data_IF_005263235920
#
_entry.id   IF_005263235920
#
_cell.length_a   1.000
_cell.length_b   1.000
_cell.length_c   1.000
_cell.angle_alpha   90.00
_cell.angle_beta   90.00
_cell.angle_gamma   90.00
#
_symmetry.space_group_name_H-M   'P 1'
#
loop_
_entity.id
_entity.type
_entity.pdbx_description
1 polymer ?
2 polymer ?
#
# COMPACT_ATOMS: atom_id res chain seq x y z
N UNK A 2 11.20 59.17 1.30
CA UNK A 2 12.35 58.60 2.00
C UNK A 2 12.81 57.30 1.35
N UNK A 3 13.44 57.41 0.18
CA UNK A 3 13.92 56.20 -0.51
C UNK A 3 14.78 55.30 0.36
N UNK A 4 15.62 55.89 1.22
CA UNK A 4 16.47 55.11 2.10
C UNK A 4 15.63 54.36 3.13
N UNK A 5 14.77 55.10 3.85
CA UNK A 5 13.94 54.48 4.87
C UNK A 5 13.00 53.45 4.27
N UNK A 6 12.39 53.76 3.13
CA UNK A 6 11.48 52.81 2.50
C UNK A 6 12.24 51.57 2.02
N UNK A 7 13.39 51.79 1.38
CA UNK A 7 14.20 50.69 0.87
C UNK A 7 14.62 49.75 2.01
N UNK A 8 15.21 50.30 3.07
CA UNK A 8 15.67 49.47 4.17
C UNK A 8 14.51 48.82 4.93
N UNK A 9 13.35 49.49 4.99
CA UNK A 9 12.20 48.91 5.65
C UNK A 9 11.72 47.66 4.95
N UNK A 10 11.66 47.72 3.61
CA UNK A 10 11.23 46.58 2.82
C UNK A 10 12.24 45.44 2.89
N UNK A 11 13.54 45.77 2.94
CA UNK A 11 14.55 44.73 3.05
C UNK A 11 14.37 43.98 4.36
N UNK A 12 13.97 44.70 5.41
CA UNK A 12 13.72 44.05 6.69
C UNK A 12 12.55 43.09 6.54
N UNK A 13 11.50 43.53 5.83
CA UNK A 13 10.35 42.67 5.58
C UNK A 13 10.77 41.43 4.83
N UNK A 14 11.60 41.60 3.80
CA UNK A 14 12.09 40.47 3.00
C UNK A 14 12.78 39.41 3.83
N UNK A 15 13.78 39.81 4.64
CA UNK A 15 14.48 38.82 5.45
C UNK A 15 13.57 38.19 6.49
N UNK A 16 12.54 38.93 6.92
CA UNK A 16 11.60 38.38 7.90
C UNK A 16 10.75 37.30 7.25
N UNK A 17 10.39 37.50 5.98
CA UNK A 17 9.60 36.50 5.26
C UNK A 17 10.43 35.26 5.00
N UNK A 18 11.75 35.40 4.83
CA UNK A 18 12.58 34.23 4.64
C UNK A 18 12.62 33.44 5.95
N UNK A 19 12.66 34.16 7.07
CA UNK A 19 12.66 33.50 8.37
C UNK A 19 11.44 32.64 8.60
N UNK A 20 10.30 32.99 7.99
CA UNK A 20 9.09 32.19 8.15
C UNK A 20 9.08 30.99 7.22
N UNK A 21 9.38 31.22 5.94
CA UNK A 21 9.35 30.13 4.97
C UNK A 21 10.34 29.02 5.30
N UNK A 22 11.47 29.34 5.94
CA UNK A 22 12.48 28.33 6.21
C UNK A 22 12.02 27.23 7.16
N UNK A 23 10.89 27.40 7.84
CA UNK A 23 10.41 26.34 8.72
C UNK A 23 9.51 25.36 7.99
N UNK A 24 9.29 25.59 6.69
CA UNK A 24 8.42 24.76 5.88
C UNK A 24 9.19 24.02 4.79
N UNK A 25 10.52 24.06 4.81
CA UNK A 25 11.33 23.41 3.79
C UNK A 25 12.30 22.45 4.44
N UNK A 26 12.96 21.65 3.60
CA UNK A 26 13.91 20.66 4.06
C UNK A 26 15.22 21.32 4.53
N UNK A 27 16.10 20.48 5.09
CA UNK A 27 17.38 20.94 5.62
C UNK A 27 18.19 21.68 4.55
N UNK A 28 18.22 21.14 3.33
CA UNK A 28 18.99 21.77 2.26
C UNK A 28 18.45 23.15 1.93
N UNK A 29 17.13 23.25 1.76
CA UNK A 29 16.54 24.54 1.44
C UNK A 29 16.67 25.50 2.62
N UNK A 30 16.54 24.99 3.85
CA UNK A 30 16.68 25.82 5.03
C UNK A 30 18.08 26.41 5.14
N UNK A 31 19.10 25.60 4.84
CA UNK A 31 20.47 26.10 4.90
C UNK A 31 20.70 27.25 3.94
N UNK A 32 20.22 27.07 2.70
CA UNK A 32 20.35 28.11 1.68
C UNK A 32 19.65 29.38 2.13
N UNK A 33 18.40 29.25 2.61
CA UNK A 33 17.65 30.41 3.06
C UNK A 33 18.32 31.13 4.22
N UNK A 34 18.98 30.38 5.12
CA UNK A 34 19.64 31.06 6.22
C UNK A 34 20.87 31.81 5.73
N UNK A 35 21.55 31.28 4.71
CA UNK A 35 22.69 32.02 4.17
C UNK A 35 22.22 33.28 3.47
N UNK A 36 21.09 33.20 2.77
CA UNK A 36 20.54 34.38 2.10
C UNK A 36 20.09 35.40 3.12
N UNK A 37 19.49 34.93 4.21
CA UNK A 37 19.08 35.84 5.28
C UNK A 37 20.29 36.54 5.85
N UNK A 38 21.40 35.80 5.96
CA UNK A 38 22.65 36.38 6.42
C UNK A 38 23.09 37.46 5.44
N UNK A 39 22.98 37.17 4.14
CA UNK A 39 23.37 38.09 3.09
C UNK A 39 22.50 39.35 3.13
N UNK A 40 21.20 39.19 3.36
CA UNK A 40 20.33 40.36 3.41
C UNK A 40 20.77 41.26 4.55
N UNK A 41 21.19 40.65 5.66
CA UNK A 41 21.68 41.42 6.80
C UNK A 41 22.87 42.28 6.38
N UNK A 42 23.80 41.71 5.60
CA UNK A 42 24.97 42.46 5.14
C UNK A 42 24.57 43.57 4.19
N UNK A 43 23.63 43.29 3.28
CA UNK A 43 23.16 44.28 2.32
C UNK A 43 22.59 45.50 3.04
N UNK A 44 21.80 45.26 4.07
CA UNK A 44 21.20 46.35 4.83
C UNK A 44 22.29 47.21 5.47
N UNK A 45 23.40 46.61 5.87
CA UNK A 45 24.49 47.38 6.45
C UNK A 45 25.04 48.41 5.49
N UNK A 46 25.36 47.98 4.27
CA UNK A 46 25.91 48.90 3.26
C UNK A 46 24.94 50.04 2.96
N UNK A 47 23.69 49.70 2.64
CA UNK A 47 22.68 50.69 2.30
C UNK A 47 22.44 51.64 3.47
N UNK A 48 22.29 51.07 4.68
CA UNK A 48 22.03 51.87 5.86
C UNK A 48 23.14 52.84 6.24
N UNK A 49 24.39 52.55 5.83
CA UNK A 49 25.51 53.42 6.17
C UNK A 49 25.89 54.38 5.04
N UNK A 50 25.15 54.39 3.94
CA UNK A 50 25.43 55.27 2.79
C UNK A 50 26.82 55.03 2.22
N UNK A 51 27.31 53.80 2.29
CA UNK A 51 28.61 53.45 1.77
C UNK A 51 29.69 53.33 2.83
N UNK A 52 29.44 53.87 4.03
CA UNK A 52 30.43 53.80 5.11
C UNK A 52 30.79 52.37 5.47
N UNK A 53 29.86 51.44 5.32
CA UNK A 53 30.11 50.04 5.65
C UNK A 53 30.17 49.20 4.38
N UNK A 54 31.23 48.39 4.28
CA UNK A 54 31.44 47.50 3.14
C UNK A 54 30.18 46.66 2.94
N UNK A 55 29.83 46.39 1.70
CA UNK A 55 28.64 45.61 1.44
C UNK A 55 28.94 44.15 1.19
N UNK A 56 28.11 43.51 0.37
CA UNK A 56 28.32 42.09 0.10
C UNK A 56 29.36 41.91 -0.99
N UNK A 57 29.99 40.74 -0.96
CA UNK A 57 31.00 40.38 -1.93
C UNK A 57 30.35 39.85 -3.21
N UNK A 58 31.12 39.88 -4.29
CA UNK A 58 30.61 39.38 -5.55
C UNK A 58 30.42 37.88 -5.50
N UNK A 59 31.13 37.20 -4.59
CA UNK A 59 30.98 35.75 -4.48
C UNK A 59 29.59 35.38 -4.02
N UNK A 60 28.91 36.28 -3.30
CA UNK A 60 27.57 35.95 -2.87
C UNK A 60 26.62 35.95 -4.06
N UNK A 61 26.93 36.78 -5.07
CA UNK A 61 26.12 36.84 -6.28
C UNK A 61 26.36 35.60 -7.12
N UNK A 62 27.63 35.21 -7.27
CA UNK A 62 27.97 34.02 -8.04
C UNK A 62 27.40 32.79 -7.36
N UNK A 63 27.32 32.81 -6.04
CA UNK A 63 26.75 31.69 -5.29
C UNK A 63 25.31 31.49 -5.71
N UNK A 64 24.53 32.57 -5.76
CA UNK A 64 23.14 32.46 -6.19
C UNK A 64 23.06 31.95 -7.62
N UNK A 65 23.89 32.51 -8.51
CA UNK A 65 23.87 32.08 -9.91
C UNK A 65 24.16 30.60 -10.04
N UNK A 66 25.05 30.07 -9.20
CA UNK A 66 25.33 28.64 -9.26
C UNK A 66 24.12 27.82 -8.87
N UNK A 67 23.42 28.24 -7.80
CA UNK A 67 22.24 27.52 -7.36
C UNK A 67 21.11 27.66 -8.38
N UNK A 68 21.01 28.83 -9.00
CA UNK A 68 19.96 29.05 -10.01
C UNK A 68 20.16 28.10 -11.17
N UNK A 69 21.41 27.95 -11.63
CA UNK A 69 21.70 27.05 -12.73
C UNK A 69 21.33 25.62 -12.36
N UNK A 70 21.69 25.19 -11.15
CA UNK A 70 21.39 23.84 -10.70
C UNK A 70 19.89 23.56 -10.74
N UNK A 71 19.08 24.41 -10.11
CA UNK A 71 17.64 24.15 -10.12
C UNK A 71 17.03 24.43 -11.48
N UNK A 72 17.59 25.39 -12.22
CA UNK A 72 17.06 25.70 -13.54
C UNK A 72 17.06 24.46 -14.43
N UNK A 73 18.08 23.60 -14.25
CA UNK A 73 18.20 22.38 -15.04
C UNK A 73 17.07 21.40 -14.77
N UNK A 74 16.41 21.48 -13.62
CA UNK A 74 15.35 20.53 -13.34
C UNK A 74 13.98 21.01 -13.80
N UNK A 75 13.81 22.28 -14.13
CA UNK A 75 12.50 22.77 -14.54
C UNK A 75 12.53 23.02 -16.04
N UNK A 76 11.66 22.31 -16.76
CA UNK A 76 11.50 22.39 -18.21
C UNK A 76 10.52 23.51 -18.55
N UNK A 77 9.30 23.36 -18.08
CA UNK A 77 8.20 24.29 -18.28
C UNK A 77 8.21 25.30 -17.15
N UNK A 78 8.42 26.56 -17.48
CA UNK A 78 8.52 27.65 -16.52
C UNK A 78 7.67 28.86 -16.87
N UNK A 79 7.03 28.88 -18.03
CA UNK A 79 6.27 30.02 -18.51
C UNK A 79 4.83 30.09 -17.99
N UNK A 80 4.13 28.97 -17.78
CA UNK A 80 2.72 28.99 -17.34
C UNK A 80 2.44 28.11 -16.12
N UNK A 81 2.77 28.62 -14.93
CA UNK A 81 2.57 27.94 -13.67
C UNK A 81 1.84 28.87 -12.72
N UNK A 82 0.87 28.33 -11.98
CA UNK A 82 0.26 29.31 -11.09
C UNK A 82 0.88 29.24 -9.70
N UNK A 83 1.10 30.41 -9.09
CA UNK A 83 1.71 30.45 -7.76
C UNK A 83 1.00 29.61 -6.72
N UNK A 84 1.79 29.10 -5.77
CA UNK A 84 1.29 28.35 -4.63
C UNK A 84 0.72 26.96 -4.86
N UNK A 85 1.38 26.13 -5.67
CA UNK A 85 0.87 24.78 -5.88
C UNK A 85 0.66 24.03 -4.58
N UNK A 86 1.53 24.25 -3.60
CA UNK A 86 1.44 23.64 -2.29
C UNK A 86 1.65 24.71 -1.23
N UNK A 87 1.30 24.37 0.02
CA UNK A 87 1.47 25.30 1.13
C UNK A 87 2.93 25.74 1.23
N UNK A 88 3.86 24.79 1.09
CA UNK A 88 5.28 25.12 1.19
C UNK A 88 5.71 26.02 0.04
N UNK A 89 5.29 25.73 -1.19
CA UNK A 89 5.70 26.57 -2.31
C UNK A 89 5.06 27.95 -2.21
N UNK A 90 3.87 28.04 -1.61
CA UNK A 90 3.21 29.34 -1.45
C UNK A 90 4.05 30.30 -0.63
N UNK A 91 4.73 29.79 0.40
CA UNK A 91 5.57 30.64 1.24
C UNK A 91 6.68 31.30 0.41
N UNK A 92 7.30 30.53 -0.48
CA UNK A 92 8.39 31.06 -1.31
C UNK A 92 7.88 32.07 -2.34
N UNK A 93 6.70 31.84 -2.91
CA UNK A 93 6.17 32.78 -3.89
C UNK A 93 5.91 34.15 -3.26
N UNK A 94 5.46 34.16 -2.00
CA UNK A 94 5.22 35.43 -1.31
C UNK A 94 6.54 36.20 -1.16
N UNK A 95 7.60 35.52 -0.73
CA UNK A 95 8.89 36.17 -0.57
C UNK A 95 9.40 36.78 -1.87
N UNK A 96 9.18 36.10 -3.00
CA UNK A 96 9.62 36.61 -4.29
C UNK A 96 9.03 37.99 -4.58
N UNK A 97 7.73 38.16 -4.34
CA UNK A 97 7.09 39.45 -4.61
C UNK A 97 7.58 40.53 -3.64
N UNK A 98 7.85 40.17 -2.39
CA UNK A 98 8.35 41.16 -1.43
C UNK A 98 9.74 41.58 -1.85
N UNK A 99 10.49 40.63 -2.38
CA UNK A 99 11.82 40.93 -2.87
C UNK A 99 11.72 41.91 -4.04
N UNK A 100 10.71 41.73 -4.89
CA UNK A 100 10.58 42.62 -6.05
C UNK A 100 10.37 44.10 -5.70
N UNK A 101 9.59 44.44 -4.65
CA UNK A 101 9.49 45.88 -4.37
C UNK A 101 10.79 46.36 -3.74
N UNK A 102 11.42 45.49 -2.97
CA UNK A 102 12.67 45.85 -2.33
C UNK A 102 13.72 46.04 -3.41
N UNK A 103 13.71 45.19 -4.43
CA UNK A 103 14.67 45.36 -5.52
C UNK A 103 14.52 46.76 -6.11
N UNK A 104 13.28 47.16 -6.40
CA UNK A 104 13.00 48.47 -6.97
C UNK A 104 13.48 49.58 -6.03
N UNK A 105 13.14 49.46 -4.75
CA UNK A 105 13.54 50.47 -3.77
C UNK A 105 15.07 50.58 -3.68
N UNK A 106 15.76 49.45 -3.76
CA UNK A 106 17.22 49.47 -3.68
C UNK A 106 17.79 50.10 -4.95
N UNK A 107 17.15 49.84 -6.09
CA UNK A 107 17.60 50.45 -7.35
C UNK A 107 17.65 51.96 -7.20
N UNK A 108 16.66 52.52 -6.51
CA UNK A 108 16.61 53.96 -6.29
C UNK A 108 17.81 54.40 -5.46
N UNK A 109 18.16 53.63 -4.42
CA UNK A 109 19.30 53.99 -3.58
C UNK A 109 20.58 54.04 -4.42
N UNK A 110 20.80 53.03 -5.27
CA UNK A 110 21.99 53.04 -6.12
C UNK A 110 21.96 54.25 -7.04
N UNK A 111 20.79 54.55 -7.59
CA UNK A 111 20.61 55.68 -8.50
C UNK A 111 21.02 56.99 -7.87
N UNK A 112 20.66 57.21 -6.61
CA UNK A 112 20.93 58.48 -5.93
C UNK A 112 22.13 58.46 -5.00
N UNK A 113 22.65 57.30 -4.61
CA UNK A 113 23.81 57.26 -3.72
C UNK A 113 25.01 56.52 -4.29
N UNK A 114 24.85 55.79 -5.39
CA UNK A 114 25.95 55.06 -5.99
C UNK A 114 26.43 53.87 -5.21
N UNK A 115 25.69 53.42 -4.21
CA UNK A 115 26.04 52.26 -3.41
C UNK A 115 24.99 51.19 -3.66
N UNK A 116 25.37 49.95 -3.40
CA UNK A 116 24.45 48.86 -3.59
C UNK A 116 24.50 48.25 -4.96
N UNK A 117 25.57 48.48 -5.72
CA UNK A 117 25.67 47.90 -7.05
C UNK A 117 25.55 46.39 -6.98
N UNK A 118 26.33 45.76 -6.10
CA UNK A 118 26.24 44.31 -5.97
C UNK A 118 24.93 43.90 -5.31
N UNK A 119 24.48 44.70 -4.34
CA UNK A 119 23.22 44.38 -3.66
C UNK A 119 22.07 44.37 -4.65
N UNK A 120 22.06 45.34 -5.58
CA UNK A 120 21.00 45.42 -6.57
C UNK A 120 20.96 44.19 -7.46
N UNK A 121 22.13 43.78 -7.95
CA UNK A 121 22.20 42.60 -8.81
C UNK A 121 21.84 41.36 -8.00
N UNK A 122 22.30 41.31 -6.75
CA UNK A 122 22.00 40.17 -5.89
C UNK A 122 20.50 39.98 -5.74
N UNK A 123 19.77 41.07 -5.44
CA UNK A 123 18.32 40.98 -5.27
C UNK A 123 17.63 40.57 -6.56
N UNK A 124 18.15 41.01 -7.70
CA UNK A 124 17.55 40.62 -8.97
C UNK A 124 17.61 39.11 -9.14
N UNK A 125 18.78 38.53 -8.90
CA UNK A 125 18.92 37.08 -9.04
C UNK A 125 18.16 36.34 -7.95
N UNK A 126 18.09 36.93 -6.75
CA UNK A 126 17.40 36.29 -5.63
C UNK A 126 15.95 35.96 -5.94
N UNK A 127 15.22 36.91 -6.54
CA UNK A 127 13.82 36.64 -6.86
C UNK A 127 13.68 35.49 -7.87
N UNK A 128 14.61 35.43 -8.83
CA UNK A 128 14.59 34.36 -9.82
C UNK A 128 14.73 32.99 -9.17
N UNK A 129 15.66 32.87 -8.22
CA UNK A 129 15.89 31.60 -7.54
C UNK A 129 14.68 31.19 -6.70
N UNK A 130 14.11 32.14 -5.95
CA UNK A 130 12.96 31.81 -5.13
C UNK A 130 11.82 31.22 -5.97
N UNK A 131 11.65 31.74 -7.19
CA UNK A 131 10.63 31.20 -8.08
C UNK A 131 10.89 29.72 -8.37
N UNK A 132 12.13 29.41 -8.77
CA UNK A 132 12.49 28.04 -9.10
C UNK A 132 12.33 27.12 -7.90
N UNK A 133 12.65 27.60 -6.70
CA UNK A 133 12.50 26.75 -5.52
C UNK A 133 11.04 26.36 -5.34
N UNK A 134 10.11 27.29 -5.55
CA UNK A 134 8.70 26.94 -5.42
C UNK A 134 8.36 25.84 -6.42
N UNK A 135 8.79 26.02 -7.67
CA UNK A 135 8.52 25.03 -8.70
C UNK A 135 9.18 23.69 -8.37
N UNK A 136 10.42 23.73 -7.85
CA UNK A 136 11.11 22.50 -7.47
C UNK A 136 10.32 21.78 -6.38
N UNK A 137 9.88 22.57 -5.39
CA UNK A 137 9.07 22.01 -4.26
C UNK A 137 7.83 21.37 -4.89
N UNK A 138 7.24 22.04 -5.87
CA UNK A 138 6.06 21.48 -6.56
C UNK A 138 6.50 20.16 -7.20
N UNK A 139 7.66 20.13 -7.85
CA UNK A 139 8.18 18.85 -8.43
C UNK A 139 8.47 17.86 -7.29
N UNK A 140 9.14 18.27 -6.22
CA UNK A 140 9.52 17.31 -5.17
C UNK A 140 8.26 16.76 -4.48
N UNK A 141 7.33 17.65 -4.12
CA UNK A 141 6.06 17.21 -3.49
C UNK A 141 5.22 16.42 -4.48
N UNK A 142 5.17 16.86 -5.74
CA UNK A 142 4.27 16.20 -6.72
C UNK A 142 4.93 14.99 -7.38
N UNK A 143 6.18 15.07 -7.85
CA UNK A 143 6.70 13.91 -8.55
C UNK A 143 6.77 12.69 -7.63
N UNK A 144 7.22 12.88 -6.38
CA UNK A 144 7.16 11.80 -5.42
C UNK A 144 5.73 11.35 -5.16
N UNK A 145 4.78 12.29 -5.20
CA UNK A 145 3.38 11.91 -5.12
C UNK A 145 2.92 11.20 -6.39
N UNK A 146 3.54 11.53 -7.54
CA UNK A 146 3.22 10.79 -8.77
C UNK A 146 3.63 9.34 -8.65
N UNK A 147 4.71 9.08 -7.88
CA UNK A 147 5.14 7.71 -7.63
C UNK A 147 4.07 6.97 -6.83
N UNK A 148 3.67 7.54 -5.69
CA UNK A 148 2.63 6.93 -4.89
C UNK A 148 1.34 6.78 -5.68
N UNK A 149 1.08 7.65 -6.65
CA UNK A 149 -0.12 7.49 -7.47
C UNK A 149 -0.06 6.19 -8.26
N UNK A 150 1.04 5.98 -9.00
CA UNK A 150 1.14 4.76 -9.80
C UNK A 150 1.17 3.53 -8.92
N UNK A 151 1.79 3.62 -7.74
CA UNK A 151 1.87 2.46 -6.85
C UNK A 151 0.49 1.93 -6.48
N UNK A 152 -0.40 2.80 -5.97
CA UNK A 152 -1.71 2.27 -5.60
C UNK A 152 -2.52 1.88 -6.83
N UNK A 153 -2.24 2.52 -7.97
CA UNK A 153 -2.94 2.15 -9.21
C UNK A 153 -2.55 0.75 -9.67
N UNK A 154 -1.28 0.40 -9.52
CA UNK A 154 -0.81 -0.93 -9.90
C UNK A 154 -1.25 -2.00 -8.91
N UNK A 155 -1.13 -1.70 -7.61
CA UNK A 155 -1.59 -2.64 -6.58
C UNK A 155 -3.06 -2.99 -6.79
N UNK A 156 -3.91 -1.97 -6.93
CA UNK A 156 -5.33 -2.20 -7.19
C UNK A 156 -5.51 -3.20 -8.33
N UNK A 157 -4.99 -2.85 -9.52
CA UNK A 157 -5.14 -3.72 -10.69
C UNK A 157 -4.74 -5.15 -10.36
N UNK A 158 -3.59 -5.33 -9.69
CA UNK A 158 -3.15 -6.68 -9.36
C UNK A 158 -4.16 -7.37 -8.45
N UNK A 159 -4.72 -6.65 -7.47
CA UNK A 159 -5.69 -7.27 -6.58
C UNK A 159 -6.97 -7.64 -7.32
N UNK A 160 -7.32 -6.91 -8.38
CA UNK A 160 -8.50 -7.27 -9.16
C UNK A 160 -8.29 -8.62 -9.81
N UNK A 161 -7.13 -8.80 -10.46
CA UNK A 161 -6.85 -10.04 -11.16
C UNK A 161 -6.78 -11.21 -10.18
N UNK A 162 -6.12 -10.99 -9.05
CA UNK A 162 -5.98 -12.06 -8.06
C UNK A 162 -7.33 -12.51 -7.53
N UNK A 163 -8.28 -11.58 -7.39
CA UNK A 163 -9.62 -11.97 -6.94
C UNK A 163 -10.40 -12.71 -8.02
N UNK A 164 -10.43 -12.17 -9.26
CA UNK A 164 -11.16 -12.84 -10.33
C UNK A 164 -10.69 -14.28 -10.51
N UNK A 165 -9.42 -14.55 -10.22
CA UNK A 165 -8.94 -15.90 -10.37
C UNK A 165 -9.51 -16.81 -9.29
N UNK A 166 -9.33 -16.41 -8.03
CA UNK A 166 -9.79 -17.22 -6.91
C UNK A 166 -11.30 -17.51 -6.92
N UNK A 167 -12.15 -16.55 -7.33
CA UNK A 167 -13.59 -16.85 -7.31
C UNK A 167 -13.93 -18.01 -8.24
N UNK A 168 -13.57 -17.89 -9.52
CA UNK A 168 -13.95 -18.96 -10.43
C UNK A 168 -13.11 -20.20 -10.20
N UNK A 169 -12.01 -20.08 -9.46
CA UNK A 169 -11.20 -21.23 -9.10
C UNK A 169 -11.78 -22.01 -7.92
N UNK A 170 -12.81 -21.46 -7.26
CA UNK A 170 -13.46 -22.17 -6.13
C UNK A 170 -14.55 -23.09 -6.68
N UNK A 171 -15.49 -22.51 -7.42
CA UNK A 171 -16.66 -23.22 -7.96
C UNK A 171 -16.29 -24.23 -9.05
N UNK A 172 -15.02 -24.45 -9.38
CA UNK A 172 -14.64 -25.51 -10.33
C UNK A 172 -15.25 -26.86 -9.96
N UNK B 3 -8.16 18.00 -7.61
CA UNK B 3 -8.54 16.59 -7.43
C UNK B 3 -7.33 15.78 -6.98
N UNK B 4 -6.16 16.40 -7.08
CA UNK B 4 -4.89 15.71 -6.85
C UNK B 4 -4.90 14.93 -5.53
N UNK B 5 -5.13 15.64 -4.42
CA UNK B 5 -5.23 15.01 -3.11
C UNK B 5 -6.38 14.00 -3.07
N UNK B 6 -7.53 14.37 -3.63
CA UNK B 6 -8.68 13.47 -3.66
C UNK B 6 -8.40 12.19 -4.42
N UNK B 7 -7.60 12.26 -5.50
CA UNK B 7 -7.36 11.04 -6.26
C UNK B 7 -6.48 10.07 -5.49
N UNK B 8 -5.42 10.57 -4.85
CA UNK B 8 -4.59 9.67 -4.05
C UNK B 8 -5.41 9.05 -2.93
N UNK B 9 -6.08 9.89 -2.14
CA UNK B 9 -6.89 9.38 -1.04
C UNK B 9 -7.97 8.43 -1.55
N UNK B 10 -8.59 8.76 -2.69
CA UNK B 10 -9.65 7.91 -3.25
C UNK B 10 -9.17 6.49 -3.54
N UNK B 11 -7.93 6.35 -4.02
CA UNK B 11 -7.44 4.99 -4.28
C UNK B 11 -7.01 4.30 -3.00
N UNK B 12 -6.50 5.03 -2.01
CA UNK B 12 -6.14 4.34 -0.76
C UNK B 12 -7.37 3.71 -0.13
N UNK B 13 -8.49 4.44 -0.10
CA UNK B 13 -9.74 3.87 0.41
C UNK B 13 -10.10 2.61 -0.38
N UNK B 14 -10.03 2.69 -1.71
CA UNK B 14 -10.39 1.56 -2.57
C UNK B 14 -9.47 0.37 -2.30
N UNK B 15 -8.17 0.64 -2.17
CA UNK B 15 -7.19 -0.42 -1.90
C UNK B 15 -7.52 -1.13 -0.60
N UNK B 16 -7.87 -0.37 0.45
CA UNK B 16 -8.23 -0.95 1.73
C UNK B 16 -9.39 -1.94 1.59
N UNK B 17 -10.43 -1.58 0.83
CA UNK B 17 -11.54 -2.51 0.63
C UNK B 17 -11.08 -3.76 -0.12
N UNK B 18 -10.47 -3.57 -1.30
CA UNK B 18 -10.03 -4.70 -2.12
C UNK B 18 -9.13 -5.66 -1.35
N UNK B 19 -8.23 -5.13 -0.52
CA UNK B 19 -7.31 -5.99 0.23
C UNK B 19 -8.05 -6.82 1.29
N UNK B 20 -9.00 -6.21 2.02
CA UNK B 20 -9.70 -7.00 3.02
C UNK B 20 -10.58 -8.06 2.35
N UNK B 21 -11.03 -7.79 1.13
CA UNK B 21 -11.87 -8.77 0.44
C UNK B 21 -11.01 -9.92 -0.07
N UNK B 22 -9.74 -9.65 -0.36
CA UNK B 22 -8.78 -10.71 -0.60
C UNK B 22 -8.51 -11.49 0.69
N UNK B 23 -8.45 -10.78 1.83
CA UNK B 23 -8.36 -11.45 3.12
C UNK B 23 -9.51 -12.43 3.31
N UNK B 24 -10.75 -11.95 3.14
CA UNK B 24 -11.91 -12.82 3.30
C UNK B 24 -11.94 -13.90 2.23
N UNK B 25 -11.52 -13.56 1.01
CA UNK B 25 -11.70 -14.48 -0.11
C UNK B 25 -10.74 -15.65 -0.03
N UNK B 26 -9.46 -15.38 0.26
CA UNK B 26 -8.50 -16.48 0.48
C UNK B 26 -8.96 -17.38 1.63
N UNK B 27 -9.52 -16.79 2.68
CA UNK B 27 -10.08 -17.59 3.77
C UNK B 27 -11.08 -18.61 3.23
N UNK B 28 -11.89 -18.19 2.25
CA UNK B 28 -12.87 -19.09 1.65
C UNK B 28 -12.20 -20.26 0.91
N UNK B 29 -11.00 -20.04 0.38
CA UNK B 29 -10.34 -21.11 -0.39
C UNK B 29 -9.88 -22.24 0.52
N UNK B 30 -9.23 -21.90 1.64
CA UNK B 30 -8.81 -22.93 2.58
C UNK B 30 -10.00 -23.76 3.07
N UNK B 31 -11.18 -23.15 3.12
CA UNK B 31 -12.40 -23.81 3.56
C UNK B 31 -12.74 -24.99 2.64
N UNK B 32 -13.09 -24.68 1.40
CA UNK B 32 -13.55 -25.71 0.47
C UNK B 32 -12.50 -26.80 0.26
N UNK B 33 -11.21 -26.45 0.34
CA UNK B 33 -10.18 -27.47 0.23
C UNK B 33 -10.17 -28.37 1.46
N UNK B 34 -10.34 -27.78 2.64
CA UNK B 34 -10.41 -28.55 3.89
C UNK B 34 -11.51 -29.60 3.84
N UNK B 35 -12.66 -29.26 3.25
CA UNK B 35 -13.75 -30.22 3.14
C UNK B 35 -13.43 -31.31 2.12
N UNK B 36 -12.65 -30.97 1.10
CA UNK B 36 -12.29 -31.95 0.10
C UNK B 36 -11.28 -32.94 0.65
N UNK B 37 -10.30 -32.45 1.40
CA UNK B 37 -9.31 -33.33 2.02
C UNK B 37 -9.97 -34.34 2.96
N UNK B 38 -10.91 -33.87 3.79
CA UNK B 38 -11.59 -34.78 4.70
C UNK B 38 -12.41 -35.80 3.91
N UNK B 39 -13.08 -35.36 2.85
CA UNK B 39 -13.86 -36.28 2.04
C UNK B 39 -12.96 -37.33 1.41
N UNK B 40 -11.82 -36.90 0.85
CA UNK B 40 -10.91 -37.84 0.22
C UNK B 40 -10.35 -38.82 1.23
N UNK B 41 -9.93 -38.33 2.40
CA UNK B 41 -9.40 -39.24 3.42
C UNK B 41 -10.46 -40.23 3.87
N UNK B 42 -11.69 -39.76 4.09
CA UNK B 42 -12.76 -40.66 4.51
C UNK B 42 -13.06 -41.68 3.42
N UNK B 43 -13.27 -41.19 2.19
CA UNK B 43 -13.56 -42.09 1.08
C UNK B 43 -12.36 -42.96 0.73
N UNK B 44 -11.14 -42.43 0.88
CA UNK B 44 -9.95 -43.23 0.59
C UNK B 44 -9.93 -44.47 1.48
N UNK B 45 -10.37 -44.33 2.73
CA UNK B 45 -10.42 -45.47 3.63
C UNK B 45 -11.48 -46.46 3.18
N UNK B 46 -12.61 -45.96 2.69
CA UNK B 46 -13.66 -46.84 2.21
C UNK B 46 -13.33 -47.47 0.86
N UNK B 47 -12.56 -46.79 0.02
CA UNK B 47 -12.21 -47.31 -1.28
C UNK B 47 -10.92 -48.12 -1.28
N UNK B 48 -10.17 -48.10 -0.19
CA UNK B 48 -8.92 -48.84 -0.14
C UNK B 48 -9.13 -50.34 -0.24
N UNK B 49 -8.52 -50.97 -1.24
CA UNK B 49 -8.72 -52.40 -1.41
C UNK B 49 -7.99 -53.21 -0.34
N UNK B 50 -6.77 -52.79 0.04
CA UNK B 50 -6.02 -53.53 1.05
C UNK B 50 -6.39 -53.09 2.47
N UNK B 51 -6.90 -54.06 3.22
CA UNK B 51 -7.38 -53.90 4.58
C UNK B 51 -6.29 -53.54 5.58
N UNK B 52 -5.07 -54.06 5.40
CA UNK B 52 -3.97 -53.70 6.29
C UNK B 52 -3.66 -52.21 6.29
N UNK B 53 -3.46 -51.66 5.09
CA UNK B 53 -3.17 -50.20 4.98
C UNK B 53 -4.27 -49.43 5.70
N UNK B 54 -5.52 -49.90 5.63
CA UNK B 54 -6.66 -49.20 6.20
C UNK B 54 -6.57 -49.18 7.71
N UNK B 55 -6.11 -50.28 8.31
CA UNK B 55 -5.90 -50.28 9.76
C UNK B 55 -4.81 -49.28 10.13
N UNK B 56 -3.72 -49.27 9.36
CA UNK B 56 -2.64 -48.31 9.59
C UNK B 56 -3.12 -46.88 9.42
N UNK B 57 -3.89 -46.62 8.37
CA UNK B 57 -4.39 -45.27 8.11
C UNK B 57 -5.29 -44.78 9.23
N UNK B 58 -6.28 -45.60 9.61
CA UNK B 58 -7.19 -45.20 10.68
C UNK B 58 -6.47 -45.02 12.00
N UNK B 59 -5.55 -45.93 12.34
CA UNK B 59 -4.74 -45.73 13.53
C UNK B 59 -4.02 -44.39 13.57
N UNK B 60 -3.46 -43.98 12.43
CA UNK B 60 -2.76 -42.70 12.35
C UNK B 60 -3.72 -41.52 12.22
N UNK B 61 -4.61 -41.57 11.23
CA UNK B 61 -5.49 -40.44 10.93
C UNK B 61 -6.64 -40.30 11.93
N UNK B 62 -7.25 -41.39 12.34
CA UNK B 62 -8.39 -41.34 13.24
C UNK B 62 -7.92 -41.27 14.69
N UNK B 63 -8.76 -40.65 15.52
CA UNK B 63 -8.46 -40.57 16.94
C UNK B 63 -8.88 -41.86 17.64
N UNK B 64 -8.30 -42.07 18.82
CA UNK B 64 -8.67 -43.24 19.61
C UNK B 64 -10.10 -43.14 20.11
N UNK B 65 -10.50 -41.96 20.59
CA UNK B 65 -11.89 -41.68 20.93
C UNK B 65 -12.60 -41.05 19.73
N UNK B 66 -13.17 -41.91 18.88
CA UNK B 66 -13.90 -41.50 17.69
C UNK B 66 -15.18 -42.31 17.62
N UNK B 67 -16.21 -41.75 17.00
CA UNK B 67 -17.52 -42.37 16.98
C UNK B 67 -18.21 -42.18 15.63
N UNK B 68 -18.84 -43.25 15.14
CA UNK B 68 -19.57 -43.29 13.87
C UNK B 68 -20.98 -43.82 14.10
N UNK B 69 -21.93 -43.28 13.35
CA UNK B 69 -23.30 -43.78 13.38
C UNK B 69 -24.00 -43.47 12.06
N UNK B 70 -24.68 -44.48 11.51
CA UNK B 70 -25.48 -44.31 10.31
C UNK B 70 -26.84 -45.02 10.49
N UNK B 71 -27.73 -45.08 9.49
CA UNK B 71 -29.04 -45.71 9.76
C UNK B 71 -29.03 -47.22 9.96
N UNK B 72 -28.01 -47.97 9.56
CA UNK B 72 -28.10 -49.40 9.76
C UNK B 72 -27.15 -49.93 10.82
N UNK B 73 -26.11 -49.17 11.16
CA UNK B 73 -25.00 -49.68 11.93
C UNK B 73 -24.41 -48.53 12.72
N UNK B 74 -23.55 -48.86 13.68
CA UNK B 74 -22.81 -47.83 14.39
C UNK B 74 -21.54 -48.44 14.99
N UNK B 75 -20.56 -47.57 15.25
CA UNK B 75 -19.31 -47.97 15.86
C UNK B 75 -18.58 -46.77 16.39
N UNK B 76 -17.69 -47.03 17.34
CA UNK B 76 -16.82 -45.99 17.91
C UNK B 76 -15.44 -46.55 18.20
N UNK B 77 -14.43 -45.72 17.96
CA UNK B 77 -13.03 -46.08 18.10
C UNK B 77 -12.44 -46.66 16.83
N UNK B 78 -11.10 -46.56 16.74
CA UNK B 78 -10.38 -47.08 15.58
C UNK B 78 -10.68 -48.56 15.36
N UNK B 79 -10.64 -49.37 16.41
CA UNK B 79 -10.92 -50.79 16.26
C UNK B 79 -12.32 -51.01 15.70
N UNK B 80 -13.34 -50.46 16.37
CA UNK B 80 -14.71 -50.66 15.92
C UNK B 80 -14.93 -50.20 14.49
N UNK B 81 -14.40 -49.03 14.15
CA UNK B 81 -14.54 -48.49 12.81
C UNK B 81 -13.77 -49.32 11.81
N UNK B 82 -12.55 -49.74 12.17
CA UNK B 82 -11.77 -50.64 11.31
C UNK B 82 -12.54 -51.92 11.03
N UNK B 83 -13.22 -52.48 12.03
CA UNK B 83 -14.00 -53.69 11.81
C UNK B 83 -15.15 -53.42 10.85
N UNK B 84 -15.91 -52.34 11.09
CA UNK B 84 -17.00 -51.98 10.20
C UNK B 84 -16.50 -51.85 8.77
N UNK B 85 -15.40 -51.11 8.60
CA UNK B 85 -14.82 -50.92 7.28
C UNK B 85 -14.42 -52.25 6.66
N UNK B 86 -13.79 -53.12 7.46
CA UNK B 86 -13.43 -54.45 6.99
C UNK B 86 -14.65 -55.24 6.55
N UNK B 87 -15.72 -55.20 7.35
CA UNK B 87 -16.93 -55.93 6.98
C UNK B 87 -17.57 -55.39 5.71
N UNK B 88 -17.67 -54.05 5.62
CA UNK B 88 -18.26 -53.44 4.43
C UNK B 88 -17.51 -53.80 3.15
N UNK B 89 -16.19 -53.67 3.16
CA UNK B 89 -15.44 -54.03 1.96
C UNK B 89 -15.50 -55.52 1.66
N UNK B 90 -15.50 -56.36 2.69
CA UNK B 90 -15.61 -57.80 2.45
C UNK B 90 -16.96 -58.18 1.85
N UNK B 91 -18.03 -57.44 2.20
CA UNK B 91 -19.34 -57.74 1.62
C UNK B 91 -19.49 -57.19 0.21
N UNK B 92 -18.77 -56.12 -0.14
CA UNK B 92 -18.89 -55.49 -1.45
C UNK B 92 -17.54 -55.38 -2.16
N UNK B 93 -16.88 -56.51 -2.44
CA UNK B 93 -15.55 -56.43 -3.02
C UNK B 93 -15.59 -55.82 -4.41
N UNK B 94 -14.66 -54.90 -4.67
CA UNK B 94 -14.63 -54.20 -5.93
C UNK B 94 -15.48 -52.95 -6.01
N UNK B 95 -16.40 -52.74 -5.07
CA UNK B 95 -17.25 -51.57 -5.12
C UNK B 95 -16.44 -50.33 -4.75
N UNK B 96 -16.91 -49.17 -5.19
CA UNK B 96 -16.20 -47.93 -4.89
C UNK B 96 -17.15 -46.79 -4.53
N UNK B 97 -16.59 -45.85 -3.77
CA UNK B 97 -17.27 -44.64 -3.31
C UNK B 97 -16.62 -43.47 -4.02
N UNK B 98 -17.39 -42.71 -4.81
CA UNK B 98 -16.87 -41.59 -5.56
C UNK B 98 -17.53 -40.31 -5.09
N UNK B 99 -16.71 -39.26 -4.91
CA UNK B 99 -17.23 -37.99 -4.43
C UNK B 99 -18.20 -37.40 -5.44
N UNK B 100 -19.24 -36.75 -4.93
CA UNK B 100 -20.23 -36.07 -5.76
C UNK B 100 -20.38 -34.63 -5.30
N UNK B 101 -20.41 -33.71 -6.25
CA UNK B 101 -20.56 -32.32 -5.93
C UNK B 101 -19.34 -31.83 -5.16
N UNK B 102 -19.46 -30.60 -4.66
CA UNK B 102 -18.35 -29.99 -3.94
C UNK B 102 -18.64 -30.07 -2.44
N UNK B 103 -17.80 -30.74 -1.64
CA UNK B 103 -17.97 -30.67 -0.19
C UNK B 103 -17.94 -29.24 0.30
N UNK B 104 -18.65 -28.99 1.39
CA UNK B 104 -18.69 -27.68 2.02
C UNK B 104 -18.78 -27.90 3.52
N UNK B 105 -19.02 -26.83 4.28
CA UNK B 105 -19.15 -26.98 5.71
C UNK B 105 -18.86 -25.69 6.44
N UNK B 106 -18.60 -25.84 7.74
CA UNK B 106 -18.32 -24.75 8.66
C UNK B 106 -17.85 -25.34 9.98
N UNK B 107 -16.99 -24.59 10.66
CA UNK B 107 -16.36 -25.04 11.90
C UNK B 107 -15.70 -26.39 11.70
N UNK B 108 -15.92 -27.31 12.66
CA UNK B 108 -15.36 -28.66 12.53
C UNK B 108 -16.31 -29.60 11.80
N UNK B 109 -17.35 -29.07 11.18
CA UNK B 109 -18.32 -29.85 10.43
C UNK B 109 -18.06 -29.75 8.93
N UNK B 110 -18.10 -30.89 8.25
CA UNK B 110 -18.02 -30.97 6.81
C UNK B 110 -19.22 -31.74 6.28
N UNK B 111 -19.83 -31.23 5.22
CA UNK B 111 -20.91 -31.95 4.56
C UNK B 111 -20.48 -32.19 3.12
N UNK B 112 -20.76 -33.40 2.64
CA UNK B 112 -20.47 -33.75 1.27
C UNK B 112 -21.38 -34.89 0.89
N UNK B 113 -21.50 -35.10 -0.41
CA UNK B 113 -22.29 -36.21 -0.91
C UNK B 113 -21.39 -37.07 -1.77
N UNK B 114 -21.82 -38.31 -1.95
CA UNK B 114 -21.05 -39.26 -2.71
C UNK B 114 -22.03 -40.18 -3.41
N UNK B 115 -21.54 -40.85 -4.45
CA UNK B 115 -22.33 -41.81 -5.18
C UNK B 115 -21.67 -43.17 -5.04
N UNK B 116 -22.48 -44.22 -4.91
CA UNK B 116 -21.95 -45.57 -4.83
C UNK B 116 -21.90 -46.09 -6.26
N UNK B 117 -20.69 -46.43 -6.72
CA UNK B 117 -20.50 -46.94 -8.08
C UNK B 117 -20.24 -48.44 -8.02
N UNK B 118 -20.99 -49.19 -8.83
CA UNK B 118 -20.87 -50.62 -8.90
C UNK B 118 -19.54 -50.98 -9.57
N UNK B 119 -19.01 -52.19 -9.32
CA UNK B 119 -17.78 -52.60 -10.01
C UNK B 119 -17.84 -52.45 -11.53
N UNK B 120 -18.99 -52.67 -12.15
CA UNK B 120 -19.11 -52.46 -13.59
C UNK B 120 -19.38 -51.01 -13.99
N UNK B 121 -19.39 -50.06 -13.04
CA UNK B 121 -19.57 -48.66 -13.37
C UNK B 121 -20.96 -48.09 -13.39
N UNK B 122 -21.98 -48.83 -12.95
CA UNK B 122 -23.33 -48.27 -12.90
C UNK B 122 -23.56 -47.44 -11.64
N UNK B 123 -24.29 -46.33 -11.77
CA UNK B 123 -24.65 -45.49 -10.63
C UNK B 123 -25.90 -46.08 -10.00
N UNK B 124 -25.77 -46.66 -8.81
CA UNK B 124 -26.89 -47.33 -8.15
C UNK B 124 -27.46 -46.59 -6.95
N UNK B 125 -26.78 -45.57 -6.42
CA UNK B 125 -27.24 -44.85 -5.23
C UNK B 125 -26.20 -43.83 -4.77
N UNK B 126 -26.47 -43.19 -3.63
CA UNK B 126 -25.52 -42.25 -3.05
C UNK B 126 -25.87 -41.94 -1.61
N UNK B 127 -24.93 -41.25 -0.95
CA UNK B 127 -25.09 -40.86 0.44
C UNK B 127 -24.49 -39.50 0.74
N UNK B 128 -24.62 -39.10 1.99
CA UNK B 128 -24.06 -37.86 2.52
C UNK B 128 -23.52 -38.11 3.91
N UNK B 129 -22.36 -37.51 4.23
CA UNK B 129 -21.73 -37.69 5.53
C UNK B 129 -21.34 -36.35 6.16
N UNK B 130 -21.32 -36.33 7.49
CA UNK B 130 -20.85 -35.19 8.28
C UNK B 130 -19.71 -35.68 9.16
N UNK B 131 -18.54 -35.06 9.05
CA UNK B 131 -17.36 -35.48 9.82
C UNK B 131 -16.90 -34.36 10.75
N UNK B 132 -16.52 -34.75 11.97
CA UNK B 132 -16.05 -33.86 13.03
C UNK B 132 -14.62 -34.22 13.42
N UNK B 133 -13.77 -33.19 13.59
CA UNK B 133 -12.39 -33.40 14.04
C UNK B 133 -12.25 -33.07 15.53
N UNK B 134 -11.40 -33.84 16.22
CA UNK B 134 -11.11 -33.60 17.63
C UNK B 134 -10.02 -32.55 17.80
N UNK B 135 -9.79 -32.13 19.05
CA UNK B 135 -8.85 -31.08 19.37
C UNK B 135 -7.40 -31.44 19.02
N UNK B 136 -7.18 -32.66 18.53
CA UNK B 136 -5.82 -33.11 18.19
C UNK B 136 -5.69 -33.37 16.69
N UNK B 137 -6.57 -32.79 15.88
CA UNK B 137 -6.51 -32.94 14.44
C UNK B 137 -6.96 -34.28 13.93
N UNK B 138 -7.43 -35.17 14.80
CA UNK B 138 -7.84 -36.52 14.43
C UNK B 138 -9.37 -36.64 14.41
N UNK B 139 -9.86 -37.50 13.52
CA UNK B 139 -11.30 -37.68 13.29
C UNK B 139 -11.93 -38.31 14.53
N UNK B 140 -12.88 -37.58 15.13
CA UNK B 140 -13.59 -38.04 16.32
C UNK B 140 -15.06 -38.37 16.11
N UNK B 141 -15.64 -38.00 14.96
CA UNK B 141 -17.06 -38.23 14.72
C UNK B 141 -17.39 -38.18 13.23
N UNK B 142 -18.15 -39.18 12.78
CA UNK B 142 -18.65 -39.25 11.42
C UNK B 142 -20.11 -39.65 11.51
N UNK B 143 -20.97 -38.94 10.79
CA UNK B 143 -22.40 -39.24 10.70
C UNK B 143 -22.78 -39.37 9.23
N UNK B 144 -23.29 -40.53 8.83
CA UNK B 144 -23.69 -40.70 7.44
C UNK B 144 -25.20 -40.67 7.26
N UNK B 145 -25.63 -40.34 6.03
CA UNK B 145 -27.05 -40.32 5.66
C UNK B 145 -27.26 -40.95 4.29
N UNK B 146 -28.51 -41.34 4.03
CA UNK B 146 -28.93 -41.93 2.78
C UNK B 146 -29.71 -40.92 1.94
N UNK B 147 -29.53 -40.98 0.62
CA UNK B 147 -30.21 -40.09 -0.32
C UNK B 147 -30.92 -40.92 -1.38
N UNK B 148 -32.04 -40.39 -1.86
CA UNK B 148 -32.79 -41.02 -2.94
C UNK B 148 -32.51 -40.39 -4.29
#
# INVERSE_FOLDING_TARGET
>A
MSPIIEANGTLDELTSFIGEAKHYVDEEMKGILEEIQNDIYKIMGEIGSKGKIEGISEERIKWLEGLISRYEEMVNLKSFVLPGGTLESAKLDVCRTIARRAERKVATVLREFGIGKEALVYLNRLSDLLFLLARVIEIAAAAQLEKELQALEKENAQLEWELQALEKELAQ
>B
MAQLKKKLQALKKKNAQLKWKLQALKKKLAQATQHLTIAQTYLAAWNEEDNERRRHLVGQAWAENTRYVDPLMQGEGQQGIAAMIEAARQKFPGYRFVLAGTPDGHGNFTRFSWRLISPDGDDVAGGTDVVSLNTEGRIDNVVGFLDGAVSHHHHHH
#
